data_IF_718992291202
#
_entry.id   IF_718992291202
#
_cell.length_a   1.000
_cell.length_b   1.000
_cell.length_c   1.000
_cell.angle_alpha   90.00
_cell.angle_beta   90.00
_cell.angle_gamma   90.00
#
_symmetry.space_group_name_H-M   'P 1'
#
loop_
_entity.id
_entity.type
_entity.pdbx_description
1 polymer ?
#
# COMPACT_ATOMS: atom_id res chain seq x y z
N UNK A 1 46.81 10.18 23.12
CA UNK A 1 46.29 9.78 22.10
C UNK A 1 45.71 8.24 22.09
N UNK A 2 45.29 7.40 23.82
CA UNK A 2 45.02 6.42 23.75
C UNK A 2 43.12 6.92 24.34
N UNK A 3 42.88 7.81 24.44
CA UNK A 3 41.64 8.49 24.84
C UNK A 3 40.34 9.03 24.04
N UNK A 4 41.29 9.39 22.60
CA UNK A 4 40.48 9.77 21.47
C UNK A 4 39.39 8.04 20.80
N UNK A 5 40.64 6.88 21.01
CA UNK A 5 39.98 5.70 20.57
C UNK A 5 38.89 5.16 21.41
N UNK A 6 38.90 5.28 22.72
CA UNK A 6 37.95 4.92 23.60
C UNK A 6 36.38 5.82 23.51
N UNK A 7 36.70 6.85 23.49
CA UNK A 7 35.51 7.77 23.26
C UNK A 7 35.19 7.94 21.38
N UNK A 8 35.26 7.09 20.92
CA UNK A 8 34.78 7.19 19.80
C UNK A 8 33.92 5.87 19.26
N UNK A 9 34.17 4.86 20.30
CA UNK A 9 34.11 3.31 20.53
C UNK A 9 32.53 3.09 20.88
N UNK A 10 32.69 4.13 22.01
CA UNK A 10 31.56 4.61 22.89
C UNK A 10 30.20 5.57 22.21
N UNK A 11 30.67 6.59 21.64
CA UNK A 11 29.88 7.39 21.03
C UNK A 11 29.11 6.53 19.32
N UNK A 12 29.86 4.96 19.44
CA UNK A 12 29.36 4.27 18.14
C UNK A 12 28.10 3.19 18.58
N UNK A 13 28.38 2.83 20.16
CA UNK A 13 27.99 2.17 20.92
C UNK A 13 26.40 2.78 21.26
N UNK A 14 26.54 4.05 21.31
CA UNK A 14 25.25 4.72 21.61
C UNK A 14 24.68 5.08 20.43
N UNK A 15 24.95 5.07 19.46
CA UNK A 15 24.15 5.02 18.00
C UNK A 15 23.12 3.62 17.54
N UNK A 16 23.99 2.70 17.94
CA UNK A 16 23.08 1.49 18.30
C UNK A 16 22.20 0.92 18.92
N UNK A 17 21.86 1.94 20.19
CA UNK A 17 21.31 1.86 20.75
C UNK A 17 19.79 2.66 20.80
N UNK A 18 19.71 3.21 19.68
CA UNK A 18 18.62 4.40 19.54
C UNK A 18 17.74 3.66 18.65
N UNK A 19 17.86 2.74 17.82
CA UNK A 19 16.87 2.16 16.46
C UNK A 19 15.76 1.48 17.23
N UNK A 20 14.77 2.77 16.97
CA UNK A 20 13.32 2.24 17.44
C UNK A 20 12.63 1.08 17.12
N UNK A 21 12.39 0.23 17.71
CA UNK A 21 11.28 -1.08 17.19
C UNK A 21 10.47 -0.87 16.86
N UNK A 22 9.92 -0.98 15.67
CA UNK A 22 8.86 -1.08 14.74
C UNK A 22 7.81 -1.89 15.29
N UNK A 23 6.38 -0.97 15.85
CA UNK A 23 5.28 -1.27 16.39
C UNK A 23 4.24 -1.31 15.42
N UNK A 24 3.32 -2.63 15.14
CA UNK A 24 2.03 -1.79 14.31
C UNK A 24 1.13 -1.26 15.07
N UNK A 25 0.49 -0.42 14.72
CA UNK A 25 -0.35 0.79 15.04
C UNK A 25 -1.56 0.83 14.17
N UNK A 26 -2.97 1.01 14.80
CA UNK A 26 -4.13 1.04 14.61
C UNK A 26 -4.47 2.01 14.05
N UNK A 27 -4.75 2.62 13.11
CA UNK A 27 -5.67 4.19 12.66
C UNK A 27 -7.36 3.66 12.60
N UNK A 28 -7.52 4.56 13.07
CA UNK A 28 -9.65 4.46 12.87
C UNK A 28 -10.11 4.41 11.23
N UNK A 29 -9.36 5.46 10.58
CA UNK A 29 -9.43 4.98 8.96
C UNK A 29 -8.28 5.05 8.33
N UNK A 30 -8.04 4.13 7.52
CA UNK A 30 -7.20 4.26 6.34
C UNK A 30 -8.08 4.64 5.07
N UNK A 31 -7.01 5.20 4.30
CA UNK A 31 -7.12 5.62 2.74
C UNK A 31 -6.40 4.55 1.77
N UNK A 32 -6.78 4.13 0.86
CA UNK A 32 -6.40 3.00 0.33
C UNK A 32 -7.02 3.17 -1.21
N UNK A 33 -6.49 2.54 -2.37
CA UNK A 33 -6.88 2.46 -3.56
C UNK A 33 -6.03 0.93 -4.23
N UNK A 34 -6.77 0.63 -5.12
CA UNK A 34 -6.26 -0.72 -6.13
C UNK A 34 -6.06 -0.63 -7.44
N UNK A 35 -4.89 -0.87 -8.38
CA UNK A 35 -3.80 -0.83 -9.41
C UNK A 35 -3.97 -2.27 -10.03
N UNK A 36 -4.91 -2.25 -10.83
CA UNK A 36 -4.97 -4.22 -11.35
C UNK A 36 -4.62 -3.93 -12.67
N UNK A 37 -3.77 -5.08 -13.27
CA UNK A 37 -2.87 -5.11 -14.34
C UNK A 37 -2.83 -6.76 -14.65
N UNK A 38 -2.63 -6.64 -15.94
CA UNK A 38 -2.07 -7.97 -16.49
C UNK A 38 -1.00 -7.85 -17.38
N UNK A 39 -0.16 -8.74 -17.80
CA UNK A 39 1.34 -8.42 -18.47
C UNK A 39 0.78 -8.88 -19.97
N UNK A 40 -0.22 -10.11 -20.12
CA UNK A 40 -1.02 -10.50 -21.78
C UNK A 40 -1.78 -9.26 -22.03
N UNK A 41 -2.54 -7.99 -21.43
CA UNK A 41 -3.39 -7.43 -22.29
C UNK A 41 -3.10 -5.98 -21.88
N UNK A 42 -3.76 -4.96 -22.42
CA UNK A 42 -3.58 -3.77 -21.97
C UNK A 42 -4.21 -2.72 -21.30
N UNK A 43 -5.48 -3.95 -20.78
CA UNK A 43 -6.40 -3.07 -19.63
C UNK A 43 -6.04 -3.19 -18.30
N UNK A 44 -6.21 -1.91 -17.51
CA UNK A 44 -6.01 -1.26 -16.47
C UNK A 44 -7.05 -0.91 -15.39
N UNK A 45 -6.94 -1.59 -14.78
CA UNK A 45 -8.12 -1.00 -13.80
C UNK A 45 -7.64 -0.17 -12.70
N UNK A 46 -8.38 0.89 -11.97
CA UNK A 46 -8.18 1.50 -10.77
C UNK A 46 -9.48 1.11 -9.73
N UNK A 47 -9.47 0.94 -8.62
CA UNK A 47 -10.53 1.51 -7.79
C UNK A 47 -10.43 3.25 -7.71
N UNK A 48 -12.38 3.21 -7.24
CA UNK A 48 -12.10 5.07 -6.10
C UNK A 48 -11.04 4.54 -4.62
N UNK A 49 -10.13 5.91 -4.54
CA UNK A 49 -10.28 6.14 -3.07
C UNK A 49 -11.08 5.07 -2.02
N UNK A 50 -10.39 4.73 -1.07
CA UNK A 50 -11.27 4.27 -0.54
C UNK A 50 -10.88 4.61 1.30
N UNK A 51 -12.10 4.94 2.15
CA UNK A 51 -11.97 4.84 3.05
C UNK A 51 -11.64 3.61 3.84
N UNK A 52 -11.05 3.15 4.82
CA UNK A 52 -11.19 1.66 4.96
C UNK A 52 -11.05 2.05 6.90
N UNK A 53 -11.94 1.31 7.56
CA UNK A 53 -11.93 1.15 9.05
C UNK A 53 -10.97 0.29 9.71
N UNK A 54 -10.63 0.72 10.68
CA UNK A 54 -9.55 0.00 11.26
C UNK A 54 -8.05 -0.74 10.81
N UNK A 55 -7.40 0.38 10.08
CA UNK A 55 -6.26 -0.24 9.08
C UNK A 55 -4.82 -0.25 9.74
N UNK A 56 -4.06 -1.30 9.94
CA UNK A 56 -3.08 -1.43 10.89
C UNK A 56 -1.78 -1.14 9.72
N UNK A 57 -0.61 -0.12 10.63
CA UNK A 57 0.41 0.01 9.82
C UNK A 57 1.70 -0.12 10.72
N UNK A 58 2.91 0.00 10.31
CA UNK A 58 4.19 -0.38 11.10
C UNK A 58 4.53 1.27 11.47
N UNK A 59 4.85 1.40 12.52
CA UNK A 59 4.46 2.93 12.77
C UNK A 59 6.03 3.32 12.67
N UNK A 60 6.74 2.64 12.63
CA UNK A 60 8.48 3.36 11.92
C UNK A 60 8.56 3.24 10.31
N UNK A 61 8.10 2.33 9.44
CA UNK A 61 8.49 2.36 8.18
C UNK A 61 6.86 3.36 7.02
N UNK A 62 5.84 3.53 8.18
CA UNK A 62 4.77 3.58 7.89
C UNK A 62 3.90 2.51 6.52
N UNK A 63 4.23 1.26 6.60
CA UNK A 63 3.51 0.31 5.54
C UNK A 63 2.53 -0.13 5.89
N UNK A 64 1.46 -0.57 5.86
CA UNK A 64 0.25 -1.19 5.37
C UNK A 64 0.51 -2.41 5.87
N UNK A 65 -0.02 -2.66 7.14
CA UNK A 65 0.20 -3.77 7.79
C UNK A 65 -0.90 -4.92 6.85
N UNK A 66 -1.08 -6.43 6.77
CA UNK A 66 -2.22 -7.09 5.71
C UNK A 66 -2.31 -6.78 4.24
N UNK A 67 -1.39 -6.33 3.71
CA UNK A 67 -1.03 -5.66 2.75
C UNK A 67 -1.85 -6.57 1.67
N UNK A 68 -1.27 -7.93 1.37
CA UNK A 68 -1.46 -9.24 0.43
C UNK A 68 -2.88 -9.58 0.95
N UNK A 69 -3.78 -9.71 2.02
CA UNK A 69 -5.00 -9.76 2.63
C UNK A 69 -5.85 -8.72 1.77
N UNK A 70 -5.64 -7.63 1.35
CA UNK A 70 -6.16 -6.76 0.45
C UNK A 70 -6.16 -6.40 -0.96
N UNK A 71 -4.98 -6.99 -0.73
CA UNK A 71 -4.52 -7.52 -2.66
C UNK A 71 -5.30 -8.72 -2.76
N UNK A 72 -5.96 -9.85 -1.74
CA UNK A 72 -6.63 -10.91 -2.39
C UNK A 72 -7.86 -10.72 -2.28
N UNK A 73 -8.23 -9.84 -1.69
CA UNK A 73 -9.65 -9.20 -1.53
C UNK A 73 -9.76 -8.54 -3.30
N UNK A 74 -9.56 -7.91 -3.96
CA UNK A 74 -9.13 -7.52 -5.24
C UNK A 74 -8.97 -8.73 -6.08
N UNK A 75 -7.94 -9.91 -5.87
CA UNK A 75 -7.92 -10.82 -6.71
C UNK A 75 -9.16 -12.07 -6.73
N UNK A 76 -9.64 -12.09 -5.69
CA UNK A 76 -10.86 -13.01 -5.08
C UNK A 76 -12.03 -11.88 -6.23
N UNK A 77 -12.27 -10.75 -6.29
CA UNK A 77 -12.92 -10.25 -7.04
C UNK A 77 -13.09 -10.24 -8.58
N UNK A 78 -11.68 -10.35 -8.95
CA UNK A 78 -11.60 -10.30 -10.20
C UNK A 78 -11.77 -11.91 -10.58
N UNK A 79 -11.11 -13.04 -10.14
CA UNK A 79 -11.53 -13.97 -10.36
C UNK A 79 -12.69 -14.32 -10.30
N UNK A 80 -13.58 -14.07 -9.22
CA UNK A 80 -15.26 -14.76 -9.07
C UNK A 80 -15.70 -14.11 -9.73
N UNK A 81 -16.43 -12.53 -9.56
CA UNK A 81 -17.20 -12.12 -10.02
C UNK A 81 -16.65 -11.53 -11.82
N UNK A 82 -15.54 -11.37 -12.11
CA UNK A 82 -15.23 -10.56 -13.51
C UNK A 82 -14.50 -11.90 -14.61
N UNK A 83 -14.56 -13.38 -13.72
CA UNK A 83 -13.63 -14.36 -14.45
C UNK A 83 -12.79 -13.98 -14.85
N UNK A 84 -11.55 -13.24 -13.90
CA UNK A 84 -9.99 -12.86 -14.63
C UNK A 84 -9.36 -13.03 -13.67
N UNK A 85 -9.02 -14.64 -13.34
CA UNK A 85 -8.07 -14.84 -12.48
C UNK A 85 -6.63 -14.37 -12.37
N UNK A 86 -6.28 -14.20 -13.03
CA UNK A 86 -4.80 -13.81 -13.77
C UNK A 86 -4.58 -12.16 -13.95
N UNK A 87 -5.05 -11.48 -12.92
CA UNK A 87 -4.47 -10.29 -13.42
C UNK A 87 -3.85 -10.02 -11.82
N UNK A 88 -2.87 -8.98 -11.98
CA UNK A 88 -1.92 -8.92 -10.62
C UNK A 88 -2.71 -7.19 -10.08
N UNK A 89 -2.93 -7.27 -8.82
CA UNK A 89 -3.46 -6.29 -7.84
C UNK A 89 -2.40 -5.55 -6.85
N UNK A 90 -2.91 -4.48 -6.85
CA UNK A 90 -1.51 -4.07 -6.25
C UNK A 90 -2.38 -3.07 -5.36
N UNK A 91 -2.07 -2.91 -4.24
CA UNK A 91 -2.73 -1.74 -3.08
C UNK A 91 -1.95 -1.22 -3.04
N UNK A 92 -2.31 0.20 -2.77
CA UNK A 92 -1.91 1.52 -2.56
C UNK A 92 -1.92 2.22 -1.23
N UNK A 93 -1.41 2.46 -0.44
CA UNK A 93 -2.24 2.92 1.36
C UNK A 93 -1.36 4.51 1.31
N UNK A 94 -2.22 4.81 2.11
CA UNK A 94 -1.93 6.33 2.98
C UNK A 94 -2.43 6.32 4.06
N UNK A 95 -2.19 7.14 4.99
CA UNK A 95 -2.36 7.61 6.67
C UNK A 95 -3.50 8.55 6.30
N UNK A 96 -3.37 9.99 4.95
CA UNK A 96 -4.05 11.31 4.78
C UNK A 96 -4.66 10.96 3.69
N UNK A 97 -5.96 11.48 3.67
CA UNK A 97 -6.58 11.61 2.33
C UNK A 97 -5.57 12.80 1.19
N UNK A 98 -4.55 13.83 1.85
CA UNK A 98 -3.99 14.61 0.70
C UNK A 98 -3.13 13.36 0.29
N UNK A 99 -2.46 12.72 1.12
CA UNK A 99 -1.15 11.74 0.85
C UNK A 99 -1.99 10.78 -0.67
N UNK A 100 -2.88 9.63 -0.29
CA UNK A 100 -3.40 9.12 -0.92
C UNK A 100 -3.58 9.77 -2.58
N UNK A 101 -4.62 10.80 -2.64
CA UNK A 101 -5.04 12.15 -3.64
C UNK A 101 -3.70 11.78 -4.38
N UNK A 102 -2.97 12.32 -3.80
CA UNK A 102 -1.27 12.64 -4.57
C UNK A 102 -0.69 12.05 -5.31
N UNK A 103 -0.92 10.82 -4.23
CA UNK A 103 -0.60 8.89 -5.44
C UNK A 103 -1.08 8.76 -5.94
N UNK A 104 -2.22 8.61 -6.07
CA UNK A 104 -3.82 8.70 -7.30
C UNK A 104 -3.33 9.32 -8.22
N UNK A 105 -3.61 10.47 -8.33
CA UNK A 105 -3.52 11.33 -9.41
C UNK A 105 -1.92 11.14 -10.28
N UNK A 106 -0.73 11.38 -9.30
CA UNK A 106 0.41 10.85 -9.85
C UNK A 106 0.58 9.39 -10.74
N UNK A 107 0.02 8.26 -10.36
CA UNK A 107 -0.55 7.40 -11.50
C UNK A 107 -1.27 7.09 -12.56
N UNK A 108 -2.44 7.44 -12.09
CA UNK A 108 -3.49 7.78 -12.74
C UNK A 108 -3.14 8.68 -13.80
N UNK A 109 -2.33 9.68 -13.67
CA UNK A 109 -1.98 10.52 -14.73
C UNK A 109 -0.66 10.03 -16.04
N UNK A 110 0.06 9.06 -14.92
CA UNK A 110 0.94 8.38 -16.52
C UNK A 110 0.54 7.58 -17.53
N UNK A 111 -1.26 7.28 -16.86
CA UNK A 111 -1.65 5.77 -18.33
C UNK A 111 -2.66 6.54 -18.81
N UNK A 112 -3.58 8.20 -18.32
CA UNK A 112 -3.74 8.83 -19.15
C UNK A 112 -3.18 9.90 -20.03
N UNK A 113 -1.90 10.11 -19.82
CA UNK A 113 -1.08 11.23 -20.13
C UNK A 113 0.03 10.37 -21.23
N UNK A 114 0.92 9.64 -20.41
CA UNK A 114 2.23 9.14 -21.52
C UNK A 114 2.01 7.71 -21.92
N UNK A 115 0.68 6.91 -21.20
CA UNK A 115 0.65 5.77 -21.66
C UNK A 115 -1.05 6.05 -22.31
N UNK A 116 -0.94 6.63 -22.26
CA UNK A 116 -2.72 6.60 -22.93
C UNK A 116 -2.98 5.82 -24.12
N UNK A 117 -2.17 5.86 -24.93
CA UNK A 117 -2.46 5.25 -26.08
C UNK A 117 -2.41 3.69 -26.14
N UNK A 118 -1.77 2.61 -24.77
CA UNK A 118 -1.30 1.72 -24.71
C UNK A 118 -1.92 0.91 -23.95
N UNK A 119 -2.75 1.86 -23.44
CA UNK A 119 -3.73 1.33 -22.14
C UNK A 119 -5.34 1.66 -22.39
N UNK A 120 -5.91 0.41 -22.07
CA UNK A 120 -7.81 0.81 -22.04
C UNK A 120 -8.01 0.64 -20.41
N UNK A 121 -8.05 2.11 -19.65
CA UNK A 121 -8.24 2.53 -18.54
C UNK A 121 -9.69 2.37 -18.10
N UNK A 122 -9.82 1.40 -16.74
CA UNK A 122 -11.41 1.16 -16.60
C UNK A 122 -11.09 1.44 -14.91
N UNK A 123 -12.39 2.20 -14.91
CA UNK A 123 -12.66 2.25 -13.07
C UNK A 123 -13.48 1.44 -12.88
N UNK A 124 -13.21 0.83 -11.11
CA UNK A 124 -13.98 -0.22 -10.58
C UNK A 124 -14.44 1.10 -9.48
N UNK A 125 -15.71 0.84 -9.15
CA UNK A 125 -16.21 2.10 -8.87
C UNK A 125 -16.83 1.62 -6.86
N UNK A 126 -16.93 2.01 -5.54
CA UNK A 126 -17.35 1.63 -4.37
C UNK A 126 -18.00 0.65 -4.61
N UNK A 127 -19.23 1.09 -5.54
CA UNK A 127 -20.29 0.13 -5.47
C UNK A 127 -20.37 -1.33 -5.68
N UNK A 128 -19.14 -1.52 -6.58
CA UNK A 128 -18.73 -3.04 -7.46
C UNK A 128 -17.52 -3.60 -6.35
N UNK A 129 -17.03 -2.83 -5.76
CA UNK A 129 -15.98 -3.57 -5.13
C UNK A 129 -15.82 -2.67 -3.83
N UNK A 130 -15.42 -2.87 -2.36
CA UNK A 130 -15.16 -2.25 -1.45
C UNK A 130 -14.12 -3.04 -0.46
N UNK A 131 -12.85 -2.45 -0.47
CA UNK A 131 -11.94 -3.33 0.75
C UNK A 131 -13.17 -3.76 1.98
N UNK A 132 -12.72 -4.85 2.91
CA UNK A 132 -13.27 -4.82 4.12
C UNK A 132 -11.76 -4.88 4.75
N UNK A 133 -12.11 -4.72 6.57
CA UNK A 133 -11.42 -4.55 7.05
C UNK A 133 -10.41 -5.85 7.56
N UNK A 134 -8.95 -5.49 7.61
CA UNK A 134 -8.45 -6.80 7.60
C UNK A 134 -8.00 -7.27 8.98
N UNK A 135 -7.67 -8.30 9.73
CA UNK A 135 -7.64 -8.36 10.99
C UNK A 135 -5.93 -8.69 11.02
N UNK A 136 -5.00 -8.25 11.37
CA UNK A 136 -3.79 -8.51 11.66
C UNK A 136 -2.91 -8.77 12.87
N UNK A 137 -2.68 -10.51 12.82
CA UNK A 137 -2.30 -10.86 13.81
C UNK A 137 -0.98 -10.71 14.62
N UNK A 138 -0.41 -10.12 15.75
CA UNK A 138 0.81 -9.16 16.45
C UNK A 138 1.67 -10.27 16.14
N UNK A 139 1.57 -11.32 15.52
CA UNK A 139 2.62 -12.39 14.99
C UNK A 139 3.58 -11.90 13.42
N UNK A 140 2.65 -11.08 12.86
CA UNK A 140 2.89 -11.28 11.85
C UNK A 140 4.23 -9.77 11.38
#
# INVERSE_FOLDING_TARGET
MKYLRYTFFVMMMAFAASTAIAKPVVMPKGYMFGFIANFSDSVIYFTDIQTVDSVWYDSKSKFLLGRSSYANQLREYFANKLNQPHRTCIVIFALTRKEIEKKYLKLKKQYTGKYASRYDLRMLNENEFHFSPVTVSEKE
#
